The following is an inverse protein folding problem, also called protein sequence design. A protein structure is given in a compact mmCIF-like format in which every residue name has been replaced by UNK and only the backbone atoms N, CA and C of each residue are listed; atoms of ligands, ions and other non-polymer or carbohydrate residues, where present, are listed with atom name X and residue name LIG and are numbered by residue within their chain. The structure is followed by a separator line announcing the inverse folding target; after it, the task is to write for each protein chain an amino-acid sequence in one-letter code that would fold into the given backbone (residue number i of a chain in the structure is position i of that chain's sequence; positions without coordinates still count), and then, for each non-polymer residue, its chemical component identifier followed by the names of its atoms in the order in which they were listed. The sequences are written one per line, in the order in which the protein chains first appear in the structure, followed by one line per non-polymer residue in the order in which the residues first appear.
data_IF_850025470603
#
_entry.id   IF_850025470603
#
_cell.length_a   1.000
_cell.length_b   1.000
_cell.length_c   1.000
_cell.angle_alpha   90.00
_cell.angle_beta   90.00
_cell.angle_gamma   90.00
#
_symmetry.space_group_name_H-M   'P 1'
#
loop_
_entity.id
_entity.type
_entity.pdbx_description
1 polymer ?
#
# COMPACT_ATOMS: atom_id res chain seq x y z
N UNK A 1 -12.87 -8.24 6.02
CA UNK A 1 -12.43 -8.18 4.64
C UNK A 1 -13.72 -6.94 4.19
N UNK A 2 -14.98 -7.25 4.76
CA UNK A 2 -16.00 -6.22 4.50
C UNK A 2 -15.68 -5.10 5.21
N UNK A 3 -15.42 -4.92 6.53
CA UNK A 3 -14.90 -3.22 7.17
C UNK A 3 -13.27 -2.82 6.41
N UNK A 4 -12.25 -3.58 6.40
CA UNK A 4 -11.35 -3.07 5.51
C UNK A 4 -11.55 -2.17 3.91
N UNK A 5 -13.33 -3.05 2.98
CA UNK A 5 -13.30 -2.77 1.89
C UNK A 5 -14.74 -1.07 2.18
N UNK A 6 -14.98 -1.19 2.88
CA UNK A 6 -15.84 0.23 3.81
C UNK A 6 -14.95 0.85 3.97
N UNK A 7 -13.67 1.02 4.76
CA UNK A 7 -12.91 1.78 5.30
C UNK A 7 -11.97 2.13 3.83
N UNK A 8 -11.91 1.36 2.58
CA UNK A 8 -11.18 1.93 2.19
C UNK A 8 -11.94 3.10 1.22
N UNK A 9 -12.80 2.44 0.40
CA UNK A 9 -13.90 3.20 0.28
C UNK A 9 -14.04 5.07 0.80
N UNK A 10 -14.34 5.04 1.98
CA UNK A 10 -14.48 5.99 2.60
C UNK A 10 -12.81 6.79 2.79
N UNK A 11 -11.94 5.63 2.62
CA UNK A 11 -10.40 6.87 2.29
C UNK A 11 -10.33 6.99 1.22
N UNK A 12 -11.13 6.35 -0.01
CA UNK A 12 -11.14 6.87 -1.55
C UNK A 12 -11.37 8.32 -1.66
N UNK A 13 -13.01 8.52 -0.59
CA UNK A 13 -14.08 9.62 -0.68
C UNK A 13 -13.38 10.70 -0.21
N UNK A 14 -12.11 10.25 1.11
CA UNK A 14 -11.29 11.49 1.74
C UNK A 14 -10.59 11.80 0.83
N UNK A 15 -10.08 11.02 0.29
CA UNK A 15 -8.63 11.78 -0.56
C UNK A 15 -9.27 12.52 -2.12
N UNK A 16 -10.09 12.39 -2.33
CA UNK A 16 -10.99 12.98 -3.70
C UNK A 16 -11.30 14.59 -3.06
N UNK A 17 -12.12 14.11 -1.73
CA UNK A 17 -12.18 15.23 -1.08
C UNK A 17 -10.95 16.54 -0.89
N UNK A 18 -10.03 16.28 -0.60
CA UNK A 18 -8.42 16.81 -0.57
C UNK A 18 -8.37 17.35 -1.86
N UNK A 19 -8.19 16.44 -2.45
CA UNK A 19 -7.44 16.43 -4.07
C UNK A 19 -8.27 17.86 -4.97
N UNK A 20 -9.80 17.52 -4.76
CA UNK A 20 -10.97 18.19 -5.83
C UNK A 20 -11.78 19.39 -5.35
N UNK A 21 -11.85 19.27 -4.26
CA UNK A 21 -12.88 20.15 -3.41
C UNK A 21 -14.25 20.64 -4.16
N UNK A 22 -14.56 19.57 -5.27
CA UNK A 22 -15.66 20.21 -5.74
C UNK A 22 -16.77 18.73 -5.77
N UNK A 23 -18.14 19.01 -5.54
CA UNK A 23 -19.48 18.00 -4.70
C UNK A 23 -19.18 17.19 -6.25
N UNK A 24 -19.57 17.44 -7.32
CA UNK A 24 -19.72 16.52 -8.66
C UNK A 24 -18.81 15.55 -8.48
N UNK A 25 -17.09 16.40 -8.22
CA UNK A 25 -16.09 15.17 -8.89
C UNK A 25 -16.81 13.67 -7.38
N UNK A 26 -16.68 13.91 -5.76
CA UNK A 26 -17.30 13.45 -5.00
C UNK A 26 -18.19 12.46 -5.06
N UNK A 27 -19.30 13.12 -5.52
CA UNK A 27 -20.63 12.41 -5.85
C UNK A 27 -19.90 10.65 -7.59
N UNK A 28 -19.31 11.38 -8.34
CA UNK A 28 -18.94 10.79 -9.86
C UNK A 28 -17.99 9.84 -8.96
N UNK A 29 -17.43 9.53 -7.51
CA UNK A 29 -16.17 9.23 -7.18
C UNK A 29 -16.77 7.91 -6.20
N UNK A 30 -17.70 8.47 -5.61
CA UNK A 30 -18.80 7.34 -4.85
C UNK A 30 -19.93 6.20 -6.07
N UNK A 31 -20.66 7.39 -6.92
CA UNK A 31 -20.93 6.25 -8.13
C UNK A 31 -20.23 5.18 -8.70
N UNK A 32 -18.66 5.55 -9.05
CA UNK A 32 -18.04 4.75 -9.18
C UNK A 32 -17.43 3.36 -8.46
N UNK A 33 -17.55 3.94 -7.62
CA UNK A 33 -16.69 2.91 -5.79
C UNK A 33 -17.99 1.68 -5.64
N UNK A 34 -19.46 2.60 -6.09
CA UNK A 34 -20.87 1.48 -6.16
C UNK A 34 -20.88 0.90 -6.77
N UNK A 35 -20.37 1.31 -7.82
CA UNK A 35 -20.23 0.25 -9.58
C UNK A 35 -19.23 -0.53 -9.49
N UNK A 36 -18.40 -0.75 -8.62
CA UNK A 36 -16.86 -1.15 -8.82
C UNK A 36 -17.08 -2.24 -7.56
N UNK A 37 -17.99 -3.82 -8.10
CA UNK A 37 -18.05 -5.22 -6.97
C UNK A 37 -16.86 -5.59 -7.22
N UNK A 38 -15.93 -5.76 -7.82
CA UNK A 38 -14.83 -6.17 -7.57
C UNK A 38 -14.23 -6.94 -6.13
N UNK A 39 -13.80 -5.64 -5.40
CA UNK A 39 -13.54 -5.32 -3.73
C UNK A 39 -14.64 -5.93 -3.04
N UNK A 40 -15.81 -5.89 -3.84
CA UNK A 40 -16.89 -7.19 -2.48
C UNK A 40 -16.67 -8.42 -2.71
N UNK A 41 -16.36 -8.92 -4.30
CA UNK A 41 -16.57 -9.98 -4.53
C UNK A 41 -14.77 -10.93 -3.77
N UNK A 42 -14.15 -9.78 -3.24
CA UNK A 42 -12.52 -10.29 -3.06
C UNK A 42 -12.72 -10.65 -1.25
N UNK A 43 -14.10 -10.07 -0.78
CA UNK A 43 -14.31 -9.96 0.39
C UNK A 43 -15.00 -11.55 1.04
N UNK A 44 -14.84 -12.70 0.28
CA UNK A 44 -15.07 -13.80 0.46
C UNK A 44 -13.52 -14.66 0.43
N UNK A 45 -12.48 -14.04 -0.07
CA UNK A 45 -11.59 -14.82 0.03
C UNK A 45 -10.92 -13.92 0.95
N UNK A 46 -9.83 -15.23 2.47
CA UNK A 46 -9.02 -15.02 2.85
C UNK A 46 -7.95 -14.53 2.68
N UNK A 47 -7.59 -13.14 1.70
CA UNK A 47 -6.41 -13.01 1.37
C UNK A 47 -5.77 -11.13 1.74
N UNK A 48 -4.66 -11.07 1.62
CA UNK A 48 -4.37 -9.86 2.15
C UNK A 48 -4.37 -8.74 1.42
N UNK A 49 -5.23 -8.67 0.16
CA UNK A 49 -5.06 -7.60 -0.50
C UNK A 49 -6.16 -6.53 -0.05
N UNK A 50 -6.91 -7.42 0.22
CA UNK A 50 -8.01 -5.76 1.09
C UNK A 50 -7.69 -5.14 1.79
N UNK A 51 -6.86 -6.07 2.66
CA UNK A 51 -6.40 -5.20 3.75
C UNK A 51 -5.08 -4.58 4.13
N UNK A 52 -4.38 -4.84 3.02
CA UNK A 52 -3.51 -3.95 2.23
C UNK A 52 -3.71 -3.00 1.55
N UNK A 53 -4.78 -3.19 0.62
CA UNK A 53 -5.24 -2.28 0.02
C UNK A 53 -5.79 -0.79 0.84
N UNK A 54 -6.76 -1.34 1.49
CA UNK A 54 -7.17 -0.58 3.05
C UNK A 54 -6.08 0.17 3.62
N UNK A 55 -4.98 0.00 3.85
CA UNK A 55 -3.96 0.90 5.01
C UNK A 55 -3.23 1.61 3.74
N UNK A 56 -2.64 1.33 3.30
CA UNK A 56 -2.18 1.77 1.67
C UNK A 56 -3.22 3.05 0.82
N UNK A 57 -4.52 2.87 1.28
CA UNK A 57 -4.91 4.46 0.52
C UNK A 57 -5.19 4.99 1.86
N UNK A 58 -5.20 4.86 3.26
CA UNK A 58 -5.20 5.54 4.53
C UNK A 58 -3.66 6.37 4.97
N UNK A 59 -2.68 4.97 4.23
CA UNK A 59 -1.22 5.87 4.31
C UNK A 59 -1.29 6.82 3.21
N UNK A 60 -1.63 6.89 2.41
CA UNK A 60 -1.61 8.02 0.76
C UNK A 60 -2.65 9.13 1.43
N UNK A 61 -3.78 8.90 1.93
CA UNK A 61 -4.84 10.47 2.39
C UNK A 61 -3.47 11.08 3.54
N UNK A 62 -2.98 10.30 4.30
CA UNK A 62 -2.25 11.28 5.46
C UNK A 62 -0.79 11.50 4.71
N UNK A 63 -0.30 11.07 3.58
CA UNK A 63 1.26 11.62 3.20
C UNK A 63 0.29 12.76 2.33
N UNK A 64 -0.99 12.83 1.45
CA UNK A 64 -1.18 13.96 0.52
C UNK A 64 -2.03 15.38 1.66
N UNK A 65 -1.99 14.51 2.71
CA UNK A 65 -2.46 15.89 4.04
C UNK A 65 -1.36 16.60 4.52
N UNK A 66 -0.40 15.51 4.47
CA UNK A 66 0.71 16.28 5.15
C UNK A 66 1.51 17.21 4.06
N UNK A 67 1.58 17.07 2.58
CA UNK A 67 1.58 17.98 1.26
C UNK A 67 0.69 18.98 1.47
N UNK A 68 -0.53 19.27 1.88
CA UNK A 68 -1.14 20.85 1.85
C UNK A 68 -1.32 21.13 2.87
N UNK A 69 -0.49 20.17 4.60
CA UNK A 69 -0.68 21.13 5.76
C UNK A 69 0.55 21.34 6.02
N UNK A 70 1.64 20.71 5.71
CA UNK A 70 3.23 20.40 6.04
C UNK A 70 3.39 19.98 7.27
N UNK A 71 2.20 19.62 7.97
CA UNK A 71 2.83 18.95 9.19
C UNK A 71 3.25 17.45 8.99
N UNK A 72 3.82 17.37 10.02
CA UNK A 72 5.13 16.42 9.79
C UNK A 72 4.77 15.57 11.13
N UNK A 73 3.70 15.89 11.72
CA UNK A 73 3.03 14.63 12.64
C UNK A 73 2.39 13.60 11.45
N UNK A 74 1.69 13.84 10.39
CA UNK A 74 0.35 13.33 9.38
C UNK A 74 1.36 12.27 9.21
N UNK A 75 2.90 12.10 8.88
CA UNK A 75 3.92 11.47 8.30
C UNK A 75 4.17 9.88 9.12
N UNK A 76 3.88 10.19 10.77
CA UNK A 76 3.89 8.87 11.62
C UNK A 76 2.91 7.98 11.11
N UNK A 77 1.12 8.30 11.22
CA UNK A 77 0.42 7.43 10.77
C UNK A 77 0.19 6.86 9.12
N UNK A 78 1.08 7.32 8.67
CA UNK A 78 1.58 7.24 7.03
C UNK A 78 1.90 5.98 6.88
N UNK A 79 3.34 6.02 7.77
CA UNK A 79 4.68 4.73 7.81
C UNK A 79 3.77 3.87 8.61
N UNK A 80 3.17 4.33 9.42
CA UNK A 80 2.67 2.54 10.77
C UNK A 80 1.63 2.27 9.70
N UNK A 81 0.73 2.25 8.79
CA UNK A 81 -0.09 2.42 7.68
C UNK A 81 0.57 1.76 6.62
N UNK A 82 1.49 2.19 5.87
CA UNK A 82 2.23 1.74 5.13
C UNK A 82 3.05 0.26 5.24
N UNK A 83 3.48 -0.06 6.92
CA UNK A 83 4.25 -0.89 7.40
C UNK A 83 3.17 -1.89 7.59
N UNK A 84 1.98 -1.49 8.04
CA UNK A 84 0.66 -3.07 8.13
C UNK A 84 0.72 -3.06 6.80
N UNK A 85 0.30 -2.24 5.46
CA UNK A 85 -0.08 -2.45 4.52
C UNK A 85 1.03 -3.49 3.51
N UNK A 86 2.16 -3.14 3.67
CA UNK A 86 3.25 -3.99 3.32
C UNK A 86 3.84 -5.81 3.87
N UNK A 87 2.61 -5.38 4.92
CA UNK A 87 3.23 -6.74 5.96
C UNK A 87 1.95 -7.90 5.29
N UNK A 88 0.84 -7.41 4.91
CA UNK A 88 -0.31 -7.96 4.61
C UNK A 88 -0.55 -8.30 3.30
N UNK A 89 0.29 -7.68 2.35
CA UNK A 89 0.58 -8.23 1.02
C UNK A 89 1.81 -7.35 0.38
N UNK A 90 3.05 -7.70 0.44
CA UNK A 90 3.99 -7.55 -0.15
C UNK A 90 4.27 -6.83 -1.52
N UNK A 91 3.24 -7.11 -2.39
CA UNK A 91 2.99 -6.41 -3.53
C UNK A 91 2.81 -4.84 -3.39
N UNK A 92 2.13 -4.35 -2.03
CA UNK A 92 2.16 -3.24 -1.67
C UNK A 92 3.27 -2.22 -1.54
N UNK A 93 4.86 -2.64 -1.86
CA UNK A 93 6.16 -2.17 -1.99
C UNK A 93 5.53 -0.71 -2.88
N UNK A 94 5.20 -1.15 -3.39
CA UNK A 94 5.29 -0.36 -4.81
C UNK A 94 4.76 1.19 -4.33
N UNK A 95 3.66 0.94 -3.15
CA UNK A 95 3.13 2.43 -2.61
C UNK A 95 4.15 3.46 -1.63
N UNK A 96 5.42 2.47 -0.97
CA UNK A 96 6.79 2.77 -0.57
C UNK A 96 7.31 3.57 -2.09
N UNK A 97 8.04 3.13 -2.64
CA UNK A 97 8.27 3.54 -3.81
C UNK A 97 7.63 4.78 -4.48
N UNK A 98 6.44 5.01 -4.71
CA UNK A 98 5.57 5.77 -4.64
C UNK A 98 5.73 7.42 -3.76
N UNK A 99 5.85 6.82 -2.63
CA UNK A 99 6.30 7.54 -1.51
C UNK A 99 7.42 8.84 -1.62
N UNK A 100 8.55 7.68 -1.82
CA UNK A 100 9.61 7.95 -1.39
C UNK A 100 10.11 8.76 -2.25
N UNK A 101 9.44 8.91 -3.90
CA UNK A 101 9.49 9.44 -4.86
C UNK A 101 8.97 10.87 -4.85
N UNK A 102 7.25 10.77 -4.70
CA UNK A 102 7.03 12.34 -4.28
C UNK A 102 7.44 12.65 -2.78
N UNK A 103 7.81 12.28 -1.86
CA UNK A 103 8.72 12.72 -0.66
C UNK A 103 9.77 13.62 -1.37
N UNK A 104 10.49 12.69 -2.04
CA UNK A 104 11.66 13.62 -2.89
C UNK A 104 11.33 15.12 -3.91
N UNK A 105 10.12 14.83 -4.83
CA UNK A 105 9.93 15.88 -5.56
C UNK A 105 9.28 16.92 -4.63
N UNK A 106 8.36 16.59 -3.58
CA UNK A 106 8.05 17.56 -2.64
C UNK A 106 9.33 18.06 -1.52
N UNK A 107 10.57 17.69 -1.58
CA UNK A 107 11.69 18.26 -1.07
C UNK A 107 12.43 19.08 -1.81
N UNK A 108 11.99 19.09 -3.23
CA UNK A 108 13.06 19.65 -4.40
C UNK A 108 12.28 21.01 -4.21
N UNK A 109 11.33 20.74 -4.36
CA UNK A 109 10.07 21.87 -4.95
C UNK A 109 9.86 22.59 -3.45
N UNK A 110 9.62 22.49 -2.39
CA UNK A 110 9.57 22.98 -0.98
C UNK A 110 11.01 23.51 -0.09
N UNK A 111 12.13 22.56 -0.93
CA UNK A 111 13.10 22.90 -0.36
C UNK A 111 13.30 22.44 1.37
N UNK A 112 12.49 21.16 1.78
CA UNK A 112 12.75 21.00 2.90
C UNK A 112 13.22 19.59 3.33
N UNK A 113 14.46 19.72 3.12
CA UNK A 113 15.52 18.50 3.91
C UNK A 113 14.87 17.54 4.73
N UNK A 114 13.75 17.82 5.58
CA UNK A 114 13.39 16.78 6.48
C UNK A 114 12.19 15.81 5.63
N UNK A 115 11.89 16.07 4.88
CA UNK A 115 11.11 15.05 3.89
C UNK A 115 12.14 13.87 3.75
N UNK A 116 13.29 14.04 2.96
CA UNK A 116 14.28 13.11 2.98
C UNK A 116 14.68 11.88 3.72
N UNK A 117 14.70 12.55 4.96
CA UNK A 117 15.12 11.58 6.05
C UNK A 117 14.08 11.27 6.44
N UNK A 118 12.28 11.70 6.58
CA UNK A 118 11.31 11.11 6.71
C UNK A 118 11.03 9.75 5.52
N UNK A 119 11.45 9.72 4.50
CA UNK A 119 11.60 8.97 3.29
C UNK A 119 12.62 8.05 4.00
N UNK A 120 13.73 7.84 4.20
CA UNK A 120 14.67 6.86 4.64
C UNK A 120 14.12 6.38 5.82
N UNK A 121 13.54 7.15 6.67
CA UNK A 121 12.62 6.37 7.62
C UNK A 121 11.83 5.50 7.67
N UNK A 122 10.61 5.83 7.11
CA UNK A 122 9.73 4.84 6.21
C UNK A 122 10.12 3.85 5.67
N UNK A 123 11.43 3.95 4.85
CA UNK A 123 12.14 2.59 4.13
C UNK A 123 12.77 1.58 4.98
N UNK A 124 13.45 2.20 6.01
CA UNK A 124 14.06 1.16 7.16
C UNK A 124 13.01 1.04 7.69
N UNK A 125 11.84 1.66 8.40
CA UNK A 125 10.68 1.16 8.76
C UNK A 125 10.15 -0.10 8.09
N UNK A 126 9.91 0.00 7.45
CA UNK A 126 9.28 -0.94 6.07
C UNK A 126 10.11 -2.26 6.10
N UNK A 127 11.55 -2.02 5.68
CA UNK A 127 12.36 -3.84 5.44
C UNK A 127 12.26 -4.02 6.92
N UNK A 128 12.98 -3.14 7.67
CA UNK A 128 13.09 -3.57 9.40
C UNK A 128 11.91 -4.52 9.93
N UNK A 129 10.85 -4.25 9.76
CA UNK A 129 9.76 -4.64 10.37
C UNK A 129 9.55 -5.60 9.87
N UNK A 130 9.60 -6.08 8.30
CA UNK A 130 9.58 -6.98 7.57
C UNK A 130 10.59 -8.20 8.04
N UNK A 131 11.78 -7.87 8.40
CA UNK A 131 12.86 -8.45 8.43
C UNK A 131 12.64 -8.69 10.12
N UNK A 132 12.38 -8.43 10.85
CA UNK A 132 11.91 -8.63 12.26
C UNK A 132 10.75 -9.44 12.81
N UNK A 133 9.68 -9.32 11.49
CA UNK A 133 8.64 -10.26 11.66
C UNK A 133 8.91 -11.84 11.09
N UNK A 134 9.58 -12.07 9.98
CA UNK A 134 10.20 -12.96 9.60
C UNK A 134 11.05 -14.09 10.52
N UNK A 135 12.72 -13.10 11.22
CA UNK A 135 13.14 -13.59 12.41
C UNK A 135 12.83 -13.91 13.87
N UNK A 136 11.62 -13.03 14.21
CA UNK A 136 11.00 -13.64 15.25
C UNK A 136 9.88 -14.84 14.73
N UNK A 137 9.21 -15.08 13.57
CA UNK A 137 9.06 -16.52 13.10
C UNK A 137 9.42 -17.65 13.14
N UNK A 138 10.66 -17.20 12.57
CA UNK A 138 11.73 -18.17 12.46
C UNK A 138 12.22 -19.02 14.01
N UNK A 139 12.65 -18.06 14.80
CA UNK A 139 12.89 -17.88 15.89
C UNK A 139 12.15 -19.23 17.08
N UNK A 140 10.47 -18.43 16.35
CA UNK A 140 9.55 -19.20 17.47
C UNK A 140 9.85 -20.86 16.51
N UNK A 141 9.20 -21.22 15.54
CA UNK A 141 9.21 -22.10 14.13
C UNK A 141 10.44 -22.93 14.50
N UNK A 142 10.96 -22.81 15.24
CA UNK A 142 12.69 -23.61 14.85
C UNK A 142 12.97 -23.62 12.96
N UNK A 143 12.49 -23.23 12.36
CA UNK A 143 12.23 -23.64 11.29
C UNK A 143 12.79 -22.39 10.05
N UNK A 144 13.81 -22.49 9.29
CA UNK A 144 14.21 -21.11 8.67
C UNK A 144 13.38 -21.63 7.15
N UNK A 145 12.89 -20.05 6.97
CA UNK A 145 12.00 -19.66 5.82
C UNK A 145 12.49 -19.47 4.81
N UNK A 146 12.65 -20.29 3.78
CA UNK A 146 12.88 -20.18 2.51
C UNK A 146 12.89 -18.97 1.84
N UNK A 147 13.26 -18.38 1.16
CA UNK A 147 13.35 -16.77 0.64
C UNK A 147 12.22 -17.04 -0.40
N UNK A 148 11.42 -17.61 -0.53
CA UNK A 148 10.16 -17.94 -1.50
C UNK A 148 10.49 -18.23 -2.93
N UNK A 149 9.00 -17.69 -3.62
CA UNK A 149 9.77 -18.03 -5.05
C UNK A 149 10.66 -17.18 -6.08
N UNK A 150 11.47 -17.87 -6.23
CA UNK A 150 12.27 -16.83 -7.25
C UNK A 150 11.76 -15.93 -8.13
N UNK A 151 12.54 -14.51 -8.16
CA UNK A 151 11.89 -13.63 -9.30
C UNK A 151 11.72 -13.76 -10.52
N UNK A 152 13.20 -15.02 -11.14
CA UNK A 152 12.98 -15.73 -12.24
C UNK A 152 11.55 -16.44 -12.36
N UNK A 153 10.99 -16.98 -11.38
CA UNK A 153 9.99 -17.96 -11.39
C UNK A 153 8.13 -17.13 -11.81
N UNK A 154 9.09 -15.91 -11.37
CA UNK A 154 7.21 -15.13 -11.27
C UNK A 154 7.32 -14.38 -12.93
N UNK A 155 8.63 -14.07 -13.51
CA UNK A 155 9.09 -13.77 -14.93
C UNK A 155 8.73 -15.03 -15.48
N UNK A 156 8.63 -15.74 -15.04
CA UNK A 156 8.78 -17.34 -16.37
C UNK A 156 7.02 -17.46 -16.15
N UNK A 157 6.46 -17.29 -15.60
CA UNK A 157 4.98 -17.36 -15.02
C UNK A 157 4.05 -16.35 -16.05
N UNK A 158 4.97 -15.44 -16.43
CA UNK A 158 4.46 -14.17 -17.05
C UNK A 158 4.56 -14.02 -18.96
N UNK A 159 5.86 -14.76 -18.63
CA UNK A 159 6.34 -15.19 -20.43
C UNK A 159 5.34 -16.30 -20.95
N UNK A 160 5.29 -17.61 -19.94
CA UNK A 160 4.54 -18.56 -20.48
C UNK A 160 2.98 -18.54 -20.49
N UNK A 161 2.61 -18.95 -21.63
CA UNK A 161 1.16 -19.27 -21.72
C UNK A 161 0.63 -20.66 -21.09
N UNK A 162 -0.07 -20.47 -20.14
CA UNK A 162 -0.47 -22.09 -19.72
C UNK A 162 -2.11 -22.28 -20.09
N UNK A 163 -2.35 -23.28 -20.25
CA UNK A 163 -3.69 -24.11 -20.51
C UNK A 163 -4.69 -23.75 -20.07
N UNK A 164 -4.04 -23.37 -18.60
CA UNK A 164 -5.49 -22.61 -17.89
C UNK A 164 -5.77 -21.24 -17.86
N UNK A 165 -4.72 -20.67 -17.98
CA UNK A 165 -4.49 -19.02 -17.56
C UNK A 165 -3.21 -18.34 -17.89
N UNK A 166 -3.15 -17.55 -18.91
CA UNK A 166 -1.68 -16.19 -19.12
C UNK A 166 -1.10 -16.27 -17.12
N UNK A 167 0.27 -16.94 -17.28
CA UNK A 167 0.66 -16.41 -15.61
C UNK A 167 0.45 -17.60 -14.83
N UNK A 168 -0.29 -18.77 -15.44
CA UNK A 168 -0.29 -19.85 -14.09
C UNK A 168 0.75 -20.68 -14.40
N UNK A 169 1.56 -21.83 -13.31
CA UNK A 169 2.14 -22.90 -13.64
C UNK A 169 1.20 -24.11 -13.69
N UNK A 170 1.61 -25.06 -14.60
CA UNK A 170 0.78 -26.07 -14.72
C UNK A 170 2.17 -27.10 -14.54
#
# INVERSE_FOLDING_TARGET
NVMCTAAAYIGIVNITRLLFKKRSVEFITILLLAGCFQPVLFCTFVYGNIIGMCFAIWASYFLIKYFQTNKYLLLIPCAVLLVISTLAKYNNLIYLVAFVVMLIIHTIKAKKWQSIAFALAICIAVVGTSNLVIMSYENRSGVKLSSGVSQAMYLDMGINDSYMAPGWYN
#
